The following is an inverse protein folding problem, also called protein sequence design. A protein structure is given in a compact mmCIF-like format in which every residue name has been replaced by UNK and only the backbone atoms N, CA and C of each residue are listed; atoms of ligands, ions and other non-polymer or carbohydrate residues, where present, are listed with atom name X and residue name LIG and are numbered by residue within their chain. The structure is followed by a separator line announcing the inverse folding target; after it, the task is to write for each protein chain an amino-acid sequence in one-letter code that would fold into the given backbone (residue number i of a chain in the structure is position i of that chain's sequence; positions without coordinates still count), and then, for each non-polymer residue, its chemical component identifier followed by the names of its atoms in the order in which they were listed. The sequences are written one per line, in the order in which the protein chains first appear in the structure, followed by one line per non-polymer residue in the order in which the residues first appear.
data_IF_000970865944
#
_entry.id   IF_000970865944
#
_cell.length_a   1.000
_cell.length_b   1.000
_cell.length_c   1.000
_cell.angle_alpha   90.00
_cell.angle_beta   90.00
_cell.angle_gamma   90.00
#
_symmetry.space_group_name_H-M   'P 1'
#
loop_
_entity.id
_entity.type
_entity.pdbx_description
1 polymer ?
#
# COMPACT_ATOMS: atom_id res chain seq x y z
N UNK A 1 -11.50 -11.61 3.21
CA UNK A 1 -11.71 -13.40 2.26
C UNK A 1 -11.46 -14.59 3.34
N UNK A 2 -11.98 -15.44 3.50
CA UNK A 2 -11.22 -17.00 3.55
C UNK A 2 -11.11 -17.97 2.95
N UNK A 3 -9.85 -18.30 2.99
CA UNK A 3 -9.44 -18.88 1.88
C UNK A 3 -9.26 -20.70 2.26
N UNK A 4 -9.19 -21.50 1.43
CA UNK A 4 -8.91 -23.24 1.78
C UNK A 4 -8.31 -23.92 1.52
N UNK A 5 -7.74 -24.95 1.48
CA UNK A 5 -6.98 -25.86 0.59
C UNK A 5 -5.45 -25.54 1.29
N UNK A 6 -4.80 -24.73 1.50
CA UNK A 6 -3.20 -24.04 2.40
C UNK A 6 -2.78 -25.25 2.47
N UNK A 7 -1.41 -25.43 2.57
CA UNK A 7 -0.90 -26.16 3.53
C UNK A 7 -1.11 -25.53 4.88
N UNK A 8 -0.58 -26.46 5.87
CA UNK A 8 -0.59 -25.83 7.49
C UNK A 8 0.87 -25.49 7.25
N UNK A 9 0.66 -24.04 8.03
CA UNK A 9 1.72 -22.47 8.38
C UNK A 9 2.09 -21.77 7.18
N UNK A 10 1.38 -22.40 5.68
CA UNK A 10 1.88 -21.83 4.33
C UNK A 10 1.35 -20.30 4.86
N UNK A 11 2.19 -19.11 4.67
CA UNK A 11 1.55 -17.68 4.74
C UNK A 11 1.74 -16.62 3.77
N UNK A 12 0.29 -15.76 3.61
CA UNK A 12 0.58 -14.88 2.93
C UNK A 12 1.21 -13.78 3.46
N UNK A 13 1.96 -12.71 3.08
CA UNK A 13 2.36 -11.77 3.52
C UNK A 13 1.92 -10.78 2.98
N UNK A 14 1.39 -9.42 3.85
CA UNK A 14 1.77 -8.07 3.21
C UNK A 14 2.08 -7.77 2.25
N UNK A 15 1.61 -7.34 1.43
CA UNK A 15 1.60 -7.33 -0.33
C UNK A 15 1.83 -7.89 -1.07
N UNK A 16 1.83 -8.97 -0.93
CA UNK A 16 1.38 -10.43 -1.89
C UNK A 16 0.22 -10.11 -2.75
N UNK A 17 0.50 -10.51 -4.02
CA UNK A 17 -0.99 -10.58 -4.93
C UNK A 17 -1.41 -11.98 -5.60
N UNK A 18 -2.76 -11.84 -5.27
CA UNK A 18 -3.77 -13.40 -5.50
C UNK A 18 -4.85 -12.53 -6.66
N UNK A 19 -4.74 -13.94 -7.42
CA UNK A 19 -5.53 -13.97 -8.39
C UNK A 19 -6.79 -14.97 -7.62
N UNK A 20 -8.17 -14.76 -8.17
CA UNK A 20 -9.11 -15.97 -7.67
C UNK A 20 -9.57 -16.23 -8.67
N UNK A 21 -9.56 -17.70 -8.73
CA UNK A 21 -10.56 -18.52 -10.61
C UNK A 21 -11.72 -17.71 -10.70
N UNK A 22 -12.79 -17.16 -11.70
CA UNK A 22 -14.02 -17.62 -12.17
C UNK A 22 -14.18 -15.56 -11.53
N UNK A 23 -13.34 -15.01 -11.32
CA UNK A 23 -13.47 -13.47 -10.40
C UNK A 23 -12.49 -12.94 -11.49
N UNK A 24 -12.91 -12.00 -12.72
CA UNK A 24 -12.72 -11.14 -13.19
C UNK A 24 -12.90 -9.37 -12.77
N UNK A 25 -12.25 -8.52 -13.50
CA UNK A 25 -12.09 -7.55 -13.08
C UNK A 25 -13.46 -6.34 -14.20
N UNK A 26 -14.08 -5.64 -13.64
CA UNK A 26 -14.61 -4.71 -14.50
C UNK A 26 -14.22 -3.08 -14.40
N UNK A 27 -14.85 -2.92 -15.60
CA UNK A 27 -14.59 -1.24 -15.84
C UNK A 27 -15.61 -0.56 -14.86
N UNK A 28 -14.60 0.62 -14.13
CA UNK A 28 -15.41 1.54 -13.45
C UNK A 28 -16.41 2.11 -14.06
N UNK A 29 -16.74 2.12 -14.94
CA UNK A 29 -17.42 3.27 -15.56
C UNK A 29 -18.36 2.57 -16.26
N UNK A 30 -18.14 1.46 -17.33
CA UNK A 30 -19.60 0.98 -18.04
C UNK A 30 -19.86 -0.56 -17.31
N UNK A 31 -19.06 -0.37 -16.46
CA UNK A 31 -19.32 -2.02 -15.90
C UNK A 31 -19.53 -3.45 -16.14
N UNK A 32 -18.86 -3.32 -17.30
CA UNK A 32 -18.74 -4.40 -18.23
C UNK A 32 -17.31 -5.20 -17.63
N UNK A 33 -17.34 -6.54 -17.99
CA UNK A 33 -16.24 -7.40 -17.45
C UNK A 33 -15.15 -6.59 -18.79
N UNK A 34 -13.38 -7.26 -17.93
CA UNK A 34 -12.82 -6.39 -18.83
C UNK A 34 -11.94 -7.68 -20.12
N UNK A 35 -11.35 -7.71 -20.90
CA UNK A 35 -11.29 -7.88 -22.16
C UNK A 35 -10.66 -8.98 -21.83
N UNK A 36 -10.92 -10.51 -22.28
CA UNK A 36 -10.48 -11.65 -22.28
C UNK A 36 -10.87 -12.56 -20.84
N UNK A 37 -11.56 -12.09 -20.27
CA UNK A 37 -11.93 -12.26 -18.66
C UNK A 37 -10.60 -11.82 -18.08
N UNK A 38 -10.10 -10.86 -17.90
CA UNK A 38 -9.20 -11.18 -17.41
C UNK A 38 -9.38 -10.77 -15.80
N UNK A 39 -8.33 -11.87 -15.01
CA UNK A 39 -8.79 -12.03 -13.17
C UNK A 39 -8.53 -10.55 -12.74
N UNK A 40 -9.17 -10.64 -11.47
CA UNK A 40 -9.11 -9.33 -11.04
C UNK A 40 -7.54 -9.82 -9.87
N UNK A 41 -6.86 -9.03 -9.91
CA UNK A 41 -5.07 -8.80 -9.00
C UNK A 41 -6.40 -8.00 -7.71
N UNK A 42 -5.79 -8.85 -6.85
CA UNK A 42 -5.51 -8.26 -5.42
C UNK A 42 -4.70 -8.35 -4.24
N UNK A 43 -4.18 -7.45 -4.12
CA UNK A 43 -3.29 -6.92 -2.85
C UNK A 43 -3.70 -7.52 -1.43
N UNK A 44 -2.81 -8.44 -0.58
CA UNK A 44 -3.29 -8.82 0.68
C UNK A 44 -2.31 -7.81 1.39
N UNK A 45 -3.45 -7.24 2.18
CA UNK A 45 -3.23 -5.82 3.40
C UNK A 45 -2.68 -6.59 4.66
N UNK A 46 -2.52 -7.64 5.40
CA UNK A 46 -2.09 -8.26 6.58
C UNK A 46 -1.21 -9.57 6.09
N UNK A 47 -0.33 -9.91 6.87
CA UNK A 47 -0.27 -11.37 7.18
C UNK A 47 -0.64 -12.67 7.44
N UNK A 48 -1.22 -13.69 6.69
CA UNK A 48 -2.30 -14.17 7.31
C UNK A 48 -1.05 -15.83 7.01
N UNK A 49 -1.45 -16.57 8.08
CA UNK A 49 -1.03 -18.14 8.32
C UNK A 49 -1.87 -18.77 8.36
N UNK A 50 -2.15 -20.01 7.60
CA UNK A 50 -2.65 -21.47 7.38
C UNK A 50 -3.06 -21.78 8.62
N UNK A 51 -3.80 -22.50 9.56
CA UNK A 51 -3.90 -22.77 10.43
C UNK A 51 -3.95 -24.24 10.09
N UNK A 52 -3.79 -25.47 11.26
CA UNK A 52 -3.90 -26.72 11.04
C UNK A 52 -4.30 -27.59 9.86
N UNK A 53 -5.76 -26.93 9.65
CA UNK A 53 -6.98 -27.34 8.36
C UNK A 53 -6.31 -26.92 7.12
N UNK A 54 -5.36 -26.07 7.19
CA UNK A 54 -5.05 -25.05 5.67
C UNK A 54 -6.10 -24.01 5.13
N UNK A 55 -7.11 -23.48 6.79
CA UNK A 55 -7.42 -22.64 6.42
C UNK A 55 -6.99 -20.90 6.85
N UNK A 56 -7.37 -20.27 6.28
CA UNK A 56 -7.04 -19.16 6.63
C UNK A 56 -7.89 -17.49 6.54
N UNK A 57 -7.75 -16.23 7.15
CA UNK A 57 -8.38 -15.47 7.04
C UNK A 57 -7.39 -14.11 6.61
N UNK A 58 -7.97 -13.93 5.25
CA UNK A 58 -7.10 -12.59 4.63
C UNK A 58 -7.77 -11.46 4.13
N UNK A 59 -7.24 -10.28 4.42
CA UNK A 59 -7.68 -8.81 4.35
C UNK A 59 -7.27 -8.23 2.77
N UNK A 60 -7.93 -8.18 1.25
CA UNK A 60 -7.52 -7.88 0.57
C UNK A 60 -8.15 -6.57 0.16
N UNK A 61 -7.36 -5.63 -1.05
CA UNK A 61 -7.63 -4.54 -1.53
C UNK A 61 -7.22 -4.84 -2.96
N UNK A 62 -8.39 -4.45 -4.25
CA UNK A 62 -9.53 -3.66 -3.69
C UNK A 62 -10.90 -4.48 -3.22
N UNK A 63 -11.39 -4.44 -2.14
CA UNK A 63 -12.93 -4.58 -1.60
C UNK A 63 -13.62 -5.19 -2.56
N UNK A 64 -14.17 -6.52 -2.41
CA UNK A 64 -14.75 -7.06 -3.77
C UNK A 64 -16.09 -7.29 -3.26
N UNK A 65 -16.63 -6.37 -4.44
CA UNK A 65 -17.94 -5.84 -5.15
C UNK A 65 -18.28 -6.20 -6.14
N UNK A 66 -19.65 -6.74 -6.52
CA UNK A 66 -19.86 -7.75 -7.67
C UNK A 66 -21.70 -7.55 -7.51
N UNK A 67 -22.66 -7.49 -8.66
CA UNK A 67 -23.78 -7.19 -9.20
C UNK A 67 -24.58 -8.46 -8.76
N UNK A 68 -24.03 -9.55 -8.66
CA UNK A 68 -24.32 -11.14 -7.77
C UNK A 68 -24.26 -10.28 -6.27
N UNK A 69 -23.99 -9.91 -5.63
CA UNK A 69 -24.49 -9.78 -4.11
C UNK A 69 -25.91 -8.67 -4.29
N UNK A 70 -26.32 -9.72 -3.36
CA UNK A 70 -28.07 -8.90 -3.19
C UNK A 70 -28.17 -7.45 -2.50
N UNK A 71 -27.21 -7.23 -1.30
CA UNK A 71 -26.85 -6.60 -0.52
C UNK A 71 -26.12 -5.00 -0.63
N UNK A 72 -24.92 -5.22 -1.77
CA UNK A 72 -24.01 -4.36 -1.72
C UNK A 72 -24.04 -4.18 -3.56
N UNK A 73 -24.98 -3.85 -4.34
CA UNK A 73 -25.45 -3.02 -5.31
C UNK A 73 -24.93 -1.89 -5.53
N UNK A 74 -23.96 -1.41 -5.53
CA UNK A 74 -23.48 0.41 -5.76
C UNK A 74 -22.96 0.78 -7.42
N UNK A 75 -23.20 1.55 -7.98
CA UNK A 75 -21.87 2.18 -9.02
C UNK A 75 -20.28 1.67 -8.65
N UNK A 76 -20.28 1.15 -7.45
CA UNK A 76 -18.80 1.33 -7.51
C UNK A 76 -18.44 -0.26 -7.59
N UNK A 77 -18.58 -0.83 -8.07
CA UNK A 77 -18.27 -2.41 -8.76
C UNK A 77 -16.93 -2.91 -8.89
N UNK A 78 -16.09 -3.52 -8.37
CA UNK A 78 -15.02 -3.75 -8.49
C UNK A 78 -14.74 -5.22 -9.30
N UNK A 79 -15.46 -6.39 -8.95
CA UNK A 79 -15.57 -7.72 -10.22
C UNK A 79 -17.15 -8.15 -10.36
N UNK A 80 -17.00 -8.70 -11.28
CA UNK A 80 -17.87 -9.57 -11.93
C UNK A 80 -18.67 -10.52 -11.13
N UNK A 81 -18.26 -11.64 -10.76
CA UNK A 81 -18.84 -12.28 -9.76
C UNK A 81 -18.17 -11.88 -8.38
N UNK A 82 -19.10 -13.22 -7.26
CA UNK A 82 -18.31 -13.32 -6.27
C UNK A 82 -17.81 -14.56 -6.31
N UNK A 83 -16.63 -14.76 -5.27
CA UNK A 83 -15.52 -15.80 -5.00
C UNK A 83 -16.63 -16.81 -4.82
N UNK A 84 -16.46 -17.95 -4.97
CA UNK A 84 -17.37 -19.14 -5.23
C UNK A 84 -16.22 -20.33 -4.34
N UNK A 85 -17.32 -21.39 -3.79
CA UNK A 85 -16.34 -22.35 -2.93
C UNK A 85 -15.63 -23.50 -3.88
N UNK A 86 -14.40 -23.24 -3.53
CA UNK A 86 -13.65 -24.39 -4.66
C UNK A 86 -12.72 -23.57 -5.77
N UNK A 87 -12.78 -21.89 -5.58
CA UNK A 87 -12.17 -21.35 -6.68
C UNK A 87 -10.94 -21.33 -6.26
N UNK A 88 -9.83 -21.44 -7.44
CA UNK A 88 -8.55 -22.15 -7.15
C UNK A 88 -7.85 -20.53 -6.93
N UNK A 89 -7.10 -19.75 -6.00
CA UNK A 89 -6.30 -19.02 -5.60
C UNK A 89 -5.22 -18.93 -6.31
N UNK A 90 -4.86 -18.11 -6.94
CA UNK A 90 -2.97 -18.16 -7.43
C UNK A 90 -2.18 -16.71 -7.07
N UNK A 91 -0.98 -17.17 -6.72
CA UNK A 91 -0.01 -16.05 -6.29
C UNK A 91 0.65 -15.72 -7.57
N UNK A 92 0.08 -14.39 -8.02
CA UNK A 92 0.41 -13.76 -9.17
C UNK A 92 1.99 -14.17 -9.26
N UNK A 93 3.27 -13.03 -8.06
CA UNK A 93 4.44 -13.62 -8.35
C UNK A 93 5.20 -15.01 -8.19
N UNK A 94 4.43 -15.61 -8.68
CA UNK A 94 4.73 -17.15 -8.27
C UNK A 94 5.24 -18.02 -7.11
N UNK A 95 6.39 -18.86 -7.08
CA UNK A 95 6.66 -19.58 -5.53
C UNK A 95 7.29 -18.91 -4.59
N UNK A 96 6.87 -19.88 -3.38
CA UNK A 96 7.17 -18.69 -2.04
C UNK A 96 8.74 -18.94 -2.14
N UNK A 97 9.16 -17.77 -1.51
CA UNK A 97 10.36 -17.21 -1.18
C UNK A 97 11.22 -16.99 -3.17
N UNK A 98 10.03 -16.72 -3.82
CA UNK A 98 11.19 -16.08 -4.72
C UNK A 98 11.27 -14.63 -4.85
N UNK A 99 12.29 -13.84 -4.94
CA UNK A 99 12.44 -12.35 -5.38
C UNK A 99 12.55 -12.11 -6.97
N UNK A 100 11.91 -10.95 -6.54
CA UNK A 100 11.50 -10.27 -7.95
C UNK A 100 12.30 -8.66 -7.95
N UNK A 101 12.51 -8.15 -8.99
CA UNK A 101 12.58 -6.52 -9.47
C UNK A 101 11.29 -6.38 -9.42
N UNK A 102 10.98 -5.30 -8.05
CA UNK A 102 9.73 -4.66 -8.34
C UNK A 102 9.63 -3.16 -8.80
N UNK A 103 8.91 -2.69 -10.21
CA UNK A 103 9.14 -1.87 -11.22
C UNK A 103 7.69 -1.01 -10.98
N UNK A 104 7.87 0.41 -10.56
CA UNK A 104 6.36 1.36 -9.87
C UNK A 104 6.80 1.91 -11.47
N UNK A 105 4.99 1.70 -11.83
CA UNK A 105 4.48 2.68 -12.93
C UNK A 105 3.37 2.95 -12.51
N UNK A 106 3.16 4.84 -12.52
CA UNK A 106 2.18 5.97 -11.92
C UNK A 106 2.37 6.72 -12.88
N UNK A 107 1.04 7.28 -12.59
CA UNK A 107 0.95 8.82 -13.12
C UNK A 107 0.91 9.75 -12.32
N UNK A 108 1.52 11.21 -12.17
CA UNK A 108 2.12 12.26 -11.50
C UNK A 108 1.16 12.46 -10.09
N UNK A 109 -0.58 11.99 -10.28
CA UNK A 109 -1.41 12.25 -9.38
C UNK A 109 -1.63 11.06 -8.83
N UNK A 110 -1.26 9.92 -8.54
CA UNK A 110 -1.29 8.83 -8.02
C UNK A 110 -0.53 9.05 -6.34
N UNK A 111 -0.06 9.66 -6.41
CA UNK A 111 0.91 9.93 -4.91
C UNK A 111 0.89 11.33 -4.66
N UNK A 112 0.77 11.47 -3.46
CA UNK A 112 0.79 13.02 -2.55
C UNK A 112 1.90 13.16 -2.11
N UNK A 113 2.74 13.97 -1.60
CA UNK A 113 4.09 14.20 -0.51
C UNK A 113 3.48 15.59 -0.42
N UNK A 114 3.43 15.61 1.12
CA UNK A 114 3.12 16.54 1.56
C UNK A 114 4.15 16.79 2.86
N UNK A 115 4.71 18.27 2.90
CA UNK A 115 5.62 18.62 4.18
C UNK A 115 4.96 19.71 4.55
N UNK A 116 5.18 20.05 5.81
CA UNK A 116 4.99 20.85 6.90
C UNK A 116 6.33 21.80 7.54
N UNK A 117 6.76 23.01 7.62
CA UNK A 117 7.92 23.21 8.14
C UNK A 117 7.92 23.11 9.47
N UNK A 118 8.03 22.99 10.24
CA UNK A 118 8.25 22.80 11.97
C UNK A 118 8.10 24.59 12.27
N UNK A 119 7.42 24.39 13.08
CA UNK A 119 7.55 25.63 14.10
C UNK A 119 8.44 25.98 14.94
N UNK A 120 9.05 27.37 14.71
CA UNK A 120 10.50 27.68 15.09
C UNK A 120 10.70 27.42 16.90
N UNK A 121 11.27 27.11 17.65
CA UNK A 121 11.09 26.90 18.94
C UNK A 121 11.58 27.65 19.58
N UNK A 122 10.72 28.09 20.79
CA UNK A 122 11.19 29.30 21.52
C UNK A 122 12.78 29.36 22.50
N UNK A 123 13.28 27.91 22.49
CA UNK A 123 14.85 28.13 22.76
C UNK A 123 15.86 28.28 21.17
N UNK A 124 15.35 28.38 20.11
CA UNK A 124 15.68 28.88 18.96
C UNK A 124 16.96 30.37 19.03
N UNK A 125 17.96 30.01 18.76
CA UNK A 125 18.95 31.47 18.99
C UNK A 125 18.91 31.81 20.32
N UNK A 126 18.70 31.04 21.01
CA UNK A 126 19.46 31.32 22.56
C UNK A 126 19.76 29.94 23.04
N UNK A 127 19.56 28.83 23.50
CA UNK A 127 20.45 27.43 23.58
C UNK A 127 20.57 26.57 22.83
N UNK A 128 20.23 26.64 21.30
CA UNK A 128 20.23 25.95 20.21
C UNK A 128 19.88 27.09 18.92
N UNK A 129 20.98 26.57 17.69
CA UNK A 129 21.08 27.46 16.95
C UNK A 129 20.28 26.42 16.16
N UNK A 130 19.40 27.41 15.28
CA UNK A 130 18.62 26.89 14.15
C UNK A 130 18.27 27.47 12.91
N UNK A 131 18.52 26.58 11.94
CA UNK A 131 18.12 27.39 10.73
C UNK A 131 17.13 26.20 9.81
N UNK A 132 16.03 26.85 9.26
CA UNK A 132 15.25 26.34 7.89
C UNK A 132 15.52 26.78 6.85
N UNK A 133 15.66 25.62 5.94
CA UNK A 133 15.56 25.76 4.45
C UNK A 133 14.58 25.22 4.08
N UNK A 134 13.25 26.11 3.13
CA UNK A 134 12.55 25.27 2.66
C UNK A 134 12.81 26.07 0.86
N UNK A 135 12.59 24.99 -0.09
CA UNK A 135 12.87 25.08 -1.36
C UNK A 135 11.22 24.78 -1.73
N UNK A 136 10.27 26.08 -2.59
CA UNK A 136 9.09 26.07 -3.12
C UNK A 136 8.77 25.45 -4.22
N UNK A 137 10.53 25.39 -5.15
CA UNK A 137 10.10 24.39 -6.51
C UNK A 137 10.00 22.73 -5.83
N UNK A 138 10.31 22.37 -5.31
CA UNK A 138 10.87 20.91 -4.53
C UNK A 138 9.40 20.40 -3.61
N UNK A 139 8.83 21.34 -2.87
CA UNK A 139 8.37 21.46 -1.72
C UNK A 139 8.75 20.69 -0.79
N UNK A 140 10.02 20.75 -0.29
CA UNK A 140 10.49 20.32 0.42
C UNK A 140 11.29 21.41 1.55
N UNK A 141 10.97 20.89 2.93
CA UNK A 141 11.54 21.65 4.11
C UNK A 141 12.17 21.26 5.08
N UNK A 142 13.50 21.56 5.46
CA UNK A 142 14.29 20.81 6.36
C UNK A 142 14.87 21.50 7.22
N UNK A 143 14.74 21.22 8.47
CA UNK A 143 15.49 22.03 9.88
C UNK A 143 16.16 21.44 9.91
N UNK A 144 17.71 22.32 10.28
CA UNK A 144 18.58 22.34 11.28
C UNK A 144 18.91 22.79 12.66
N UNK A 145 18.94 21.76 13.60
CA UNK A 145 19.34 22.07 14.64
C UNK A 145 20.74 22.42 15.37
N UNK A 146 21.68 22.84 16.32
CA UNK A 146 22.86 22.75 17.18
C UNK A 146 22.32 22.97 18.15
N UNK A 147 22.99 21.87 19.34
CA UNK A 147 22.96 22.17 20.38
C UNK A 147 24.24 22.00 20.90
N UNK A 148 24.71 22.22 22.12
CA UNK A 148 25.88 21.89 23.17
C UNK A 148 25.54 21.39 24.22
N UNK A 149 25.59 20.17 24.63
CA UNK A 149 25.49 18.74 25.64
C UNK A 149 26.49 19.21 26.45
N UNK A 150 26.34 19.89 27.58
CA UNK A 150 27.46 20.26 28.65
C UNK A 150 28.04 19.23 29.52
N UNK A 151 27.10 17.95 29.71
CA UNK A 151 27.26 17.01 30.75
C UNK A 151 28.79 16.14 29.70
N UNK A 152 28.09 15.80 28.34
CA UNK A 152 29.01 14.86 27.95
C UNK A 152 30.28 15.79 26.83
N UNK A 153 29.47 16.97 27.11
CA UNK A 153 30.99 18.04 25.87
C UNK A 153 31.28 18.10 24.60
N UNK A 154 29.96 17.97 24.25
CA UNK A 154 29.82 17.43 22.65
C UNK A 154 28.60 18.44 22.34
N UNK A 155 29.01 18.79 20.69
CA UNK A 155 27.82 19.39 19.72
C UNK A 155 26.96 18.39 19.17
N UNK A 156 25.72 18.35 19.54
CA UNK A 156 24.90 17.65 18.86
C UNK A 156 23.93 18.64 17.38
N UNK A 157 24.30 18.23 16.51
CA UNK A 157 23.73 18.21 15.10
C UNK A 157 22.65 17.46 14.49
N UNK A 158 21.38 17.88 14.57
CA UNK A 158 20.29 17.21 14.17
C UNK A 158 19.79 17.50 12.58
N UNK A 159 19.17 17.25 11.91
CA UNK A 159 18.50 17.38 10.24
C UNK A 159 17.20 16.96 10.70
N UNK A 160 15.75 17.60 10.96
CA UNK A 160 14.84 17.16 11.08
C UNK A 160 14.29 17.45 9.88
N UNK A 161 12.77 16.63 9.65
CA UNK A 161 12.21 16.54 8.34
C UNK A 161 10.47 16.05 8.31
N UNK A 162 9.09 17.23 8.58
CA UNK A 162 7.73 16.73 8.84
C UNK A 162 7.39 16.58 7.49
N UNK A 163 7.06 15.00 7.03
CA UNK A 163 6.33 14.73 6.16
C UNK A 163 5.22 13.65 5.88
N UNK A 164 4.30 13.86 5.64
CA UNK A 164 3.56 12.58 5.29
C UNK A 164 3.21 12.41 3.66
N UNK A 165 3.12 11.04 3.41
CA UNK A 165 2.65 10.53 2.01
C UNK A 165 1.61 9.82 2.20
N UNK A 166 0.57 10.07 0.78
CA UNK A 166 -0.55 9.03 0.84
C UNK A 166 -0.70 8.99 -0.46
N UNK A 167 -1.31 7.40 -0.76
CA UNK A 167 -1.74 6.81 -2.40
C UNK A 167 -3.15 7.91 -2.56
N UNK A 168 -3.00 8.61 -3.22
CA UNK A 168 -4.50 9.81 -3.32
C UNK A 168 -5.71 8.94 -4.80
N UNK A 169 -4.76 8.32 -5.23
CA UNK A 169 -5.93 7.70 -6.73
C UNK A 169 -5.16 6.58 -6.68
N UNK A 170 -5.52 5.17 -5.66
CA UNK A 170 -4.23 4.05 -6.27
C UNK A 170 -4.47 3.02 -7.72
N UNK A 171 -5.93 3.33 -8.48
CA UNK A 171 -5.84 3.02 -9.60
C UNK A 171 -4.61 3.26 -10.30
N UNK A 172 -4.14 4.78 -10.52
CA UNK A 172 -3.61 5.38 -11.21
C UNK A 172 -1.80 4.88 -11.16
N UNK A 173 -1.42 3.74 -10.12
CA UNK A 173 -0.25 3.46 -10.04
C UNK A 173 -0.39 1.71 -10.43
N UNK A 174 0.69 1.04 -10.35
CA UNK A 174 1.05 -0.50 -11.20
C UNK A 174 1.89 -0.52 -10.50
N UNK A 175 2.43 -1.84 -9.47
CA UNK A 175 3.73 -2.35 -10.01
C UNK A 175 4.11 -3.62 -10.56
N UNK A 176 4.76 -3.68 -11.62
CA UNK A 176 5.42 -4.57 -12.30
C UNK A 176 6.24 -5.50 -12.37
N UNK A 177 6.07 -6.81 -11.82
CA UNK A 177 7.13 -7.56 -11.76
C UNK A 177 7.45 -8.20 -13.17
N UNK A 178 8.86 -8.33 -13.00
CA UNK A 178 9.80 -8.48 -13.88
C UNK A 178 10.50 -10.47 -13.70
#
# INVERSE_FOLDING_TARGET
IALKEFNAADTLNDGDIITIATVAGVNPISGDEWEDAQLRQFVVTADATADGSGDMTVSVLPKIYSSAADEDFLPIQTVNNLPAVGDEVTIVTGASGAKHAQNLIFRPEAFALTMVPFERPRSAGQSVSWAQATDEDIGLSITISDSWDATNFRNITRADILYGWDTIQPEYAVRVTG
#
